data_IF_057543057323
#
_entry.id   IF_057543057323
#
_cell.length_a   1.000
_cell.length_b   1.000
_cell.length_c   1.000
_cell.angle_alpha   90.00
_cell.angle_beta   90.00
_cell.angle_gamma   90.00
#
_symmetry.space_group_name_H-M   'P 1'
#
loop_
_entity.id
_entity.type
_entity.pdbx_description
1 polymer ?
#
# COMPACT_ATOMS: atom_id res chain seq x y z
N UNK A 1 -35.85 73.39 -36.22
CA UNK A 1 -35.06 71.82 -36.89
C UNK A 1 -34.71 71.89 -35.04
N UNK A 2 -35.52 70.53 -34.28
CA UNK A 2 -34.40 70.26 -32.91
C UNK A 2 -33.99 69.16 -32.82
N UNK A 3 -32.90 68.87 -32.51
CA UNK A 3 -32.15 67.56 -32.40
C UNK A 3 -32.21 66.74 -30.93
N UNK A 4 -33.28 65.85 -30.39
CA UNK A 4 -32.90 65.14 -29.62
C UNK A 4 -31.77 64.60 -29.52
N UNK A 5 -30.94 64.59 -28.45
CA UNK A 5 -29.63 63.73 -28.13
C UNK A 5 -30.01 62.82 -27.32
N UNK A 6 -30.51 61.50 -27.66
CA UNK A 6 -30.51 60.17 -27.02
C UNK A 6 -29.08 59.30 -26.08
N UNK A 7 -29.09 60.28 -24.49
CA UNK A 7 -28.24 59.40 -23.93
C UNK A 7 -28.32 58.23 -23.47
N UNK A 8 -27.63 57.45 -24.34
CA UNK A 8 -27.43 55.48 -24.03
C UNK A 8 -26.53 55.74 -22.31
N UNK A 9 -27.26 55.18 -21.54
CA UNK A 9 -26.38 54.78 -20.04
C UNK A 9 -26.80 53.55 -20.22
N UNK A 10 -25.10 52.88 -19.85
CA UNK A 10 -24.31 51.25 -19.99
C UNK A 10 -24.40 51.12 -18.78
N UNK A 11 -25.34 50.46 -17.74
CA UNK A 11 -25.14 49.45 -17.01
C UNK A 11 -24.06 48.40 -16.63
N UNK A 12 -23.37 49.09 -16.24
CA UNK A 12 -22.13 47.93 -16.23
C UNK A 12 -22.48 47.33 -15.14
N UNK A 13 -22.60 45.53 -15.17
CA UNK A 13 -23.19 44.31 -14.25
C UNK A 13 -21.74 44.14 -13.76
N UNK A 14 -20.92 44.33 -12.82
CA UNK A 14 -20.10 43.60 -12.25
C UNK A 14 -20.19 42.47 -11.52
N UNK A 15 -19.84 41.08 -12.14
CA UNK A 15 -20.00 39.74 -11.82
C UNK A 15 -19.10 39.52 -10.73
N UNK A 16 -19.14 39.59 -9.56
CA UNK A 16 -18.52 39.11 -8.40
C UNK A 16 -18.49 37.55 -8.90
N UNK A 17 -17.41 36.95 -9.11
CA UNK A 17 -17.13 35.80 -9.11
C UNK A 17 -16.46 35.00 -7.74
N UNK A 18 -17.24 34.07 -6.80
CA UNK A 18 -16.90 33.96 -5.52
C UNK A 18 -16.06 32.39 -5.48
N UNK A 19 -15.31 32.55 -6.05
CA UNK A 19 -13.94 31.30 -5.77
C UNK A 19 -14.13 30.72 -4.53
N UNK A 20 -14.71 29.51 -4.22
CA UNK A 20 -14.97 28.66 -2.91
C UNK A 20 -13.53 28.15 -3.15
N UNK A 21 -12.72 28.37 -2.12
CA UNK A 21 -11.65 27.65 -1.97
C UNK A 21 -11.84 26.03 -1.05
N UNK A 22 -12.77 25.26 -2.24
CA UNK A 22 -12.60 23.78 -0.98
C UNK A 22 -11.40 23.08 -0.77
N UNK A 23 -11.13 23.57 0.61
CA UNK A 23 -10.12 22.98 0.75
C UNK A 23 -10.06 21.58 1.35
N UNK A 24 -9.65 20.47 0.34
CA UNK A 24 -9.81 19.31 1.03
C UNK A 24 -8.51 18.96 2.21
N UNK A 25 -9.52 18.65 3.08
CA UNK A 25 -8.71 18.15 4.41
C UNK A 25 -8.80 17.13 4.30
N UNK A 26 -7.11 16.32 3.90
CA UNK A 26 -6.63 15.31 3.76
C UNK A 26 -6.91 14.73 5.19
N UNK A 27 -8.36 14.06 5.35
CA UNK A 27 -8.54 13.56 6.99
C UNK A 27 -7.28 12.19 6.84
N UNK A 28 -6.06 12.67 7.54
CA UNK A 28 -4.84 11.18 7.62
C UNK A 28 -5.91 10.50 8.38
N UNK A 29 -6.01 9.00 7.62
CA UNK A 29 -7.14 8.12 8.36
C UNK A 29 -5.82 7.08 9.16
N UNK A 30 -6.15 7.61 10.56
CA UNK A 30 -5.37 7.17 11.65
C UNK A 30 -5.89 5.47 11.43
N UNK A 31 -5.36 4.84 10.09
CA UNK A 31 -5.60 3.21 10.55
C UNK A 31 -4.98 2.30 11.47
N UNK A 32 -5.32 1.51 12.01
CA UNK A 32 -4.57 0.48 12.64
C UNK A 32 -3.32 0.55 12.25
N UNK A 33 -2.33 0.22 13.35
CA UNK A 33 -0.45 0.14 12.81
C UNK A 33 -0.24 -1.44 12.81
N UNK A 34 -0.03 -2.29 12.15
CA UNK A 34 0.70 -3.72 12.29
C UNK A 34 2.35 -3.41 12.68
N UNK A 35 2.99 -3.87 13.59
CA UNK A 35 4.49 -3.66 13.90
C UNK A 35 4.68 -5.08 14.03
N UNK A 36 6.19 -4.80 14.14
CA UNK A 36 6.99 -6.01 14.00
C UNK A 36 8.74 -5.81 13.75
N UNK A 37 9.48 -6.08 13.96
CA UNK A 37 10.99 -6.10 14.37
C UNK A 37 11.72 -4.83 13.35
N UNK A 38 11.03 -3.58 14.15
CA UNK A 38 10.76 -2.31 14.31
C UNK A 38 10.91 -1.75 12.97
N UNK A 39 9.65 -2.56 12.20
CA UNK A 39 8.78 -2.30 10.74
C UNK A 39 7.51 -1.90 11.12
N UNK A 40 6.84 -1.26 10.51
CA UNK A 40 5.27 -1.08 10.56
C UNK A 40 4.33 -0.83 9.25
N UNK A 41 3.53 -1.41 8.75
CA UNK A 41 2.48 -1.26 8.11
C UNK A 41 1.30 -0.40 8.41
N UNK A 42 0.42 0.24 7.97
CA UNK A 42 -0.73 0.51 8.04
C UNK A 42 -2.17 -0.94 7.66
N UNK A 43 -2.90 -1.11 8.84
CA UNK A 43 -3.60 -2.37 8.21
C UNK A 43 -4.85 -1.50 7.45
N UNK A 44 -5.09 -1.69 6.69
CA UNK A 44 -6.92 -1.64 5.67
C UNK A 44 -7.56 -1.93 6.81
N UNK A 45 -9.18 -1.69 6.43
CA UNK A 45 -10.20 -1.62 7.14
C UNK A 45 -10.22 -3.32 7.74
N UNK A 46 -10.72 -4.29 8.46
CA UNK A 46 -11.25 -5.75 8.65
C UNK A 46 -9.57 -6.50 8.51
N UNK A 47 -8.82 -6.02 8.05
CA UNK A 47 -7.62 -6.77 8.18
C UNK A 47 -6.54 -6.86 9.32
N UNK A 48 -5.96 -7.94 9.70
CA UNK A 48 -5.34 -8.31 10.44
C UNK A 48 -3.42 -8.96 10.55
N UNK A 49 -2.68 -9.06 11.80
CA UNK A 49 -1.92 -9.08 11.81
C UNK A 49 -2.26 -10.84 11.44
N UNK A 50 -0.89 -11.56 10.87
CA UNK A 50 -0.88 -12.76 10.87
C UNK A 50 0.36 -13.58 11.61
N UNK A 51 -0.07 -14.19 11.89
CA UNK A 51 1.43 -15.24 12.48
C UNK A 51 2.24 -15.37 11.62
N UNK A 52 3.57 -15.18 11.70
CA UNK A 52 4.99 -15.38 10.92
C UNK A 52 4.68 -17.03 10.51
N UNK A 53 4.85 -17.89 9.23
CA UNK A 53 5.19 -18.77 9.21
C UNK A 53 6.50 -19.28 9.73
N UNK A 54 6.25 -20.61 10.67
CA UNK A 54 8.04 -21.42 11.07
C UNK A 54 8.73 -21.41 10.31
N UNK A 55 10.05 -20.73 10.34
CA UNK A 55 11.16 -20.97 9.25
C UNK A 55 12.31 -20.61 10.28
N UNK A 56 13.27 -21.60 10.04
CA UNK A 56 14.51 -22.11 10.50
C UNK A 56 15.55 -21.19 9.69
N UNK A 57 15.12 -20.49 9.22
CA UNK A 57 16.16 -19.29 8.42
C UNK A 57 16.65 -17.97 9.36
N UNK A 58 17.33 -17.90 9.57
CA UNK A 58 17.95 -16.57 9.98
C UNK A 58 17.97 -15.34 9.44
N UNK A 59 18.29 -15.47 8.12
CA UNK A 59 18.67 -14.43 6.98
C UNK A 59 18.28 -15.09 5.22
N UNK A 60 17.72 -14.60 4.67
CA UNK A 60 16.67 -13.69 5.12
C UNK A 60 15.67 -14.13 6.06
N UNK A 61 14.32 -13.58 6.22
CA UNK A 61 13.24 -14.07 7.38
C UNK A 61 12.03 -12.74 7.12
N UNK A 62 10.62 -13.62 7.27
CA UNK A 62 9.53 -12.95 7.36
C UNK A 62 9.55 -12.60 8.74
N UNK A 63 9.30 -10.74 8.51
CA UNK A 63 9.49 -9.66 9.72
C UNK A 63 7.88 -9.53 10.11
N UNK A 64 6.88 -9.16 9.02
CA UNK A 64 5.48 -8.77 9.31
C UNK A 64 4.91 -9.25 7.85
N UNK A 65 3.50 -9.87 8.28
CA UNK A 65 2.78 -10.55 7.91
C UNK A 65 1.55 -9.73 8.11
N UNK A 66 0.62 -9.17 7.37
CA UNK A 66 -0.83 -8.97 7.58
C UNK A 66 -1.70 -9.37 5.88
N UNK A 67 -2.72 -9.76 6.51
CA UNK A 67 -3.98 -10.03 5.42
C UNK A 67 -5.63 -10.14 6.07
N UNK A 68 -6.31 -10.03 5.02
CA UNK A 68 -7.72 -10.69 4.98
C UNK A 68 -7.71 -11.63 6.08
N UNK A 69 -9.05 -11.40 6.55
CA UNK A 69 -9.92 -12.95 7.27
C UNK A 69 -9.44 -14.07 6.42
N UNK A 70 -8.94 -15.14 6.82
CA UNK A 70 -8.61 -16.30 6.18
C UNK A 70 -7.38 -16.81 6.20
N UNK A 71 -6.36 -15.32 5.85
CA UNK A 71 -5.02 -15.78 5.60
C UNK A 71 -4.12 -16.15 6.96
N UNK A 72 -3.56 -17.84 6.34
CA UNK A 72 -2.45 -18.12 7.52
C UNK A 72 -1.51 -18.98 6.84
N UNK A 73 -0.74 -19.02 7.93
CA UNK A 73 0.27 -19.48 7.53
C UNK A 73 0.62 -21.29 7.47
N UNK A 74 1.55 -21.74 6.54
CA UNK A 74 1.61 -23.09 6.43
C UNK A 74 3.16 -23.63 6.42
N UNK A 75 3.23 -24.83 6.16
CA UNK A 75 4.21 -25.40 6.33
C UNK A 75 5.02 -25.03 4.88
N UNK A 76 6.18 -24.51 4.66
CA UNK A 76 7.02 -24.35 3.30
C UNK A 76 8.05 -24.12 3.24
N UNK A 77 8.92 -24.54 2.29
CA UNK A 77 10.74 -24.30 2.29
C UNK A 77 10.92 -22.75 1.36
N UNK A 78 9.55 -21.81 1.20
CA UNK A 78 9.95 -20.30 0.51
C UNK A 78 9.35 -19.55 1.51
N UNK A 79 9.76 -18.43 1.70
CA UNK A 79 9.81 -17.16 2.36
C UNK A 79 7.70 -16.73 2.31
N UNK A 80 7.46 -16.63 0.83
CA UNK A 80 6.73 -16.04 0.32
C UNK A 80 5.23 -16.78 -0.01
N UNK A 81 5.43 -17.95 -0.13
CA UNK A 81 4.19 -18.84 -0.79
C UNK A 81 4.06 -19.67 0.97
N UNK A 82 4.46 -19.70 1.71
CA UNK A 82 4.10 -19.84 3.38
C UNK A 82 2.59 -19.36 3.74
N UNK A 83 2.05 -18.94 2.72
CA UNK A 83 0.70 -18.44 3.02
C UNK A 83 -0.63 -19.09 2.40
N UNK A 84 -1.51 -19.67 2.68
CA UNK A 84 -2.82 -19.88 2.03
C UNK A 84 -3.77 -18.74 2.43
N UNK A 85 -3.79 -18.21 0.90
CA UNK A 85 -5.18 -17.37 0.84
C UNK A 85 -6.11 -18.11 0.45
N UNK A 86 -7.49 -17.23 1.31
CA UNK A 86 -8.95 -17.30 0.54
C UNK A 86 -8.84 -16.51 -0.78
N UNK A 87 -9.68 -17.39 -1.90
CA UNK A 87 -9.82 -17.02 -3.22
C UNK A 87 -9.91 -15.02 -3.36
N UNK A 88 -10.76 -14.50 -2.48
CA UNK A 88 -11.13 -13.23 -2.37
C UNK A 88 -10.33 -12.57 -1.30
N UNK A 89 -9.27 -12.87 -0.86
CA UNK A 89 -8.11 -12.67 -0.04
C UNK A 89 -7.21 -12.10 -0.03
N UNK A 90 -6.09 -11.36 -0.07
CA UNK A 90 -4.92 -10.49 -0.26
C UNK A 90 -4.10 -10.17 1.47
N UNK A 91 -2.59 -10.22 0.96
CA UNK A 91 -1.70 -10.63 2.20
C UNK A 91 -0.53 -9.96 1.79
N UNK A 92 -0.09 -9.08 2.53
CA UNK A 92 1.26 -8.38 2.54
C UNK A 92 2.26 -8.78 3.65
N UNK A 93 3.47 -9.73 2.71
CA UNK A 93 4.45 -9.83 3.55
C UNK A 93 5.67 -9.45 2.99
N UNK A 94 6.54 -8.88 4.11
CA UNK A 94 7.62 -8.35 4.53
C UNK A 94 8.87 -9.28 5.05
N UNK A 95 9.60 -9.31 4.31
CA UNK A 95 10.82 -10.06 4.16
C UNK A 95 11.84 -9.00 4.60
N UNK A 96 12.94 -9.51 5.56
CA UNK A 96 14.10 -8.82 5.66
C UNK A 96 15.66 -9.37 5.89
N UNK A 97 16.37 -8.97 5.57
CA UNK A 97 17.83 -9.04 5.55
C UNK A 97 18.83 -8.20 6.47
N UNK A 98 19.36 -8.45 7.42
CA UNK A 98 20.40 -8.11 8.00
C UNK A 98 21.18 -7.52 7.64
N UNK A 99 21.96 -7.31 6.56
CA UNK A 99 22.60 -6.65 5.96
C UNK A 99 21.98 -6.22 4.43
N UNK A 100 22.28 -4.56 3.80
CA UNK A 100 21.82 -4.44 2.39
C UNK A 100 22.18 -5.33 1.49
N UNK A 101 21.83 -5.75 0.45
CA UNK A 101 22.11 -6.35 -0.80
C UNK A 101 22.53 -6.08 -1.73
N UNK A 102 22.56 -4.41 -1.67
CA UNK A 102 22.87 -3.57 -2.56
C UNK A 102 22.04 -3.12 -3.96
N UNK A 103 20.93 -3.87 -4.16
CA UNK A 103 20.09 -4.12 -5.09
C UNK A 103 19.27 -2.85 -5.80
N UNK A 104 19.15 -2.05 -6.69
CA UNK A 104 18.69 -0.79 -7.34
C UNK A 104 17.01 -1.95 -7.87
N UNK A 105 16.00 -1.71 -6.97
CA UNK A 105 14.76 -2.48 -7.12
C UNK A 105 13.88 -1.05 -7.39
N UNK A 106 12.38 -1.48 -7.77
CA UNK A 106 11.63 -0.44 -8.19
C UNK A 106 11.19 0.40 -7.01
N UNK A 107 10.85 1.22 -6.75
CA UNK A 107 9.83 2.17 -5.68
C UNK A 107 9.19 1.14 -5.71
N UNK A 108 8.33 1.25 -4.11
CA UNK A 108 6.89 0.99 -3.85
C UNK A 108 5.72 1.33 -4.38
N UNK A 109 5.95 2.40 -4.66
CA UNK A 109 5.00 3.58 -5.69
C UNK A 109 4.82 2.91 -7.16
N UNK A 110 6.00 2.19 -7.56
CA UNK A 110 6.10 1.32 -8.39
C UNK A 110 5.37 -0.05 -8.92
N UNK A 111 4.42 -0.18 -7.31
CA UNK A 111 4.30 -1.76 -7.48
C UNK A 111 2.86 -2.19 -8.06
N UNK A 112 2.97 -2.83 -9.21
CA UNK A 112 1.73 -3.12 -9.87
C UNK A 112 1.70 -4.85 -9.75
N UNK A 113 0.63 -5.50 -9.22
CA UNK A 113 -0.11 -6.72 -9.82
C UNK A 113 0.08 -7.22 -10.69
N UNK A 114 0.67 -8.62 -10.86
CA UNK A 114 0.51 -9.29 -12.04
C UNK A 114 0.49 -10.41 -11.76
N UNK A 115 -0.25 -11.93 -12.93
CA UNK A 115 -0.23 -12.80 -12.59
C UNK A 115 1.19 -13.47 -12.88
N UNK A 116 1.63 -14.48 -12.13
CA UNK A 116 3.05 -15.32 -12.18
C UNK A 116 3.66 -15.97 -11.58
N UNK A 117 4.70 -16.28 -11.12
CA UNK A 117 5.36 -17.02 -10.00
C UNK A 117 6.38 -16.25 -9.24
N UNK A 118 6.01 -16.19 -8.28
CA UNK A 118 7.03 -14.83 -7.36
C UNK A 118 7.30 -15.37 -5.40
N UNK A 119 8.57 -15.69 -5.83
CA UNK A 119 9.32 -16.49 -4.82
C UNK A 119 8.96 -17.97 -4.25
N UNK A 120 8.00 -18.67 -5.55
CA UNK A 120 6.93 -19.67 -5.39
C UNK A 120 6.18 -19.78 -5.37
N UNK A 121 5.28 -18.64 -4.80
CA UNK A 121 3.95 -17.92 -5.33
C UNK A 121 3.50 -18.07 -6.42
N UNK A 122 2.74 -19.18 -6.92
CA UNK A 122 2.29 -19.13 -8.44
C UNK A 122 0.70 -18.45 -8.05
N UNK A 123 0.39 -17.58 -8.78
CA UNK A 123 -0.64 -16.44 -8.42
C UNK A 123 -1.00 -15.10 -8.88
N UNK A 124 -1.96 -14.06 -8.54
CA UNK A 124 -1.60 -12.68 -8.78
C UNK A 124 -0.73 -11.84 -7.49
N UNK A 125 0.32 -11.33 -7.76
CA UNK A 125 0.87 -10.42 -6.87
C UNK A 125 2.04 -9.67 -7.51
N UNK A 126 2.73 -8.40 -6.45
CA UNK A 126 3.44 -7.96 -6.59
C UNK A 126 4.67 -8.21 -5.62
N UNK A 127 6.16 -7.67 -6.65
CA UNK A 127 6.48 -7.26 -5.21
C UNK A 127 7.64 -6.07 -5.15
N UNK A 128 7.66 -5.43 -4.17
CA UNK A 128 9.18 -4.68 -4.26
C UNK A 128 9.85 -4.79 -3.42
N UNK A 129 11.87 -4.54 -3.68
CA UNK A 129 12.68 -4.25 -2.47
C UNK A 129 12.97 -2.59 -2.33
N UNK A 130 13.24 -2.40 -0.67
CA UNK A 130 13.49 -1.52 -0.72
C UNK A 130 14.67 -1.44 0.28
N UNK A 131 15.60 0.05 0.45
CA UNK A 131 16.36 -0.30 1.24
C UNK A 131 15.56 1.06 2.57
N UNK A 132 15.63 0.64 3.81
CA UNK A 132 15.47 1.40 5.23
C UNK A 132 16.34 1.53 5.74
N UNK A 133 17.30 2.78 6.28
CA UNK A 133 18.25 2.72 6.69
C UNK A 133 19.80 1.61 6.12
N UNK A 134 20.03 0.82 7.45
CA UNK A 134 21.69 -0.30 6.61
C UNK A 134 20.64 -1.79 6.19
N UNK A 135 19.12 -1.49 6.01
CA UNK A 135 18.51 -2.71 6.33
C UNK A 135 17.67 -3.01 4.91
N UNK A 136 17.93 -3.80 3.98
CA UNK A 136 17.02 -4.39 2.86
C UNK A 136 15.69 -5.11 3.49
N UNK A 137 14.45 -4.80 2.76
CA UNK A 137 13.65 -5.19 2.83
C UNK A 137 12.45 -5.94 1.63
N UNK A 138 12.34 -6.51 1.25
CA UNK A 138 11.61 -7.38 0.06
C UNK A 138 9.89 -7.21 0.68
N UNK A 139 9.01 -6.55 -0.34
CA UNK A 139 7.40 -5.94 0.24
C UNK A 139 7.19 -7.40 -0.94
N UNK A 140 6.08 -7.99 -0.62
CA UNK A 140 5.06 -8.86 -1.82
C UNK A 140 3.74 -8.65 -1.13
N UNK A 141 3.44 -8.62 -2.04
CA UNK A 141 1.36 -8.37 -2.27
C UNK A 141 1.12 -9.88 -2.97
N UNK A 142 0.05 -10.65 -1.76
CA UNK A 142 -0.49 -11.78 -2.71
C UNK A 142 -1.52 -11.45 -2.78
N UNK A 143 -2.66 -12.34 -3.90
CA UNK A 143 -3.96 -11.74 -4.06
C UNK A 143 -4.50 -13.60 -4.32
N UNK A 144 -5.41 -13.46 -4.10
CA UNK A 144 -6.44 -14.73 -4.11
C UNK A 144 -6.64 -14.63 -5.76
N UNK A 145 -7.33 -14.97 -6.23
CA UNK A 145 -7.51 -15.68 -7.92
C UNK A 145 -9.35 -14.64 -8.14
N UNK A 146 -9.50 -14.27 -7.07
CA UNK A 146 -11.02 -13.84 -6.89
C UNK A 146 -10.84 -13.02 -5.78
N UNK A 147 -9.93 -12.20 -5.65
CA UNK A 147 -9.69 -10.69 -4.80
C UNK A 147 -10.22 -9.63 -5.59
N UNK A 148 -11.29 -8.76 -5.58
CA UNK A 148 -11.66 -7.47 -5.85
C UNK A 148 -10.08 -6.62 -6.08
N UNK A 149 -10.74 -5.41 -6.74
CA UNK A 149 -9.93 -4.57 -7.08
C UNK A 149 -10.09 -3.74 -6.07
N UNK A 150 -10.80 -3.28 -5.12
CA UNK A 150 -10.87 -3.29 -3.88
C UNK A 150 -9.60 -3.51 -2.83
N UNK A 151 -9.89 -4.78 -2.32
CA UNK A 151 -9.25 -5.69 -1.85
C UNK A 151 -7.23 -5.72 -2.51
N UNK A 152 -7.28 -5.55 -3.67
CA UNK A 152 -5.67 -5.37 -4.55
C UNK A 152 -5.15 -3.94 -3.97
N UNK A 153 -6.07 -3.12 -4.28
CA UNK A 153 -5.59 -1.61 -4.23
C UNK A 153 -4.98 -1.31 -2.64
N UNK A 154 -6.03 -2.06 -1.62
CA UNK A 154 -5.71 -2.71 -0.46
C UNK A 154 -4.60 -2.76 -0.08
N UNK A 155 -3.86 -3.76 -0.20
CA UNK A 155 -2.96 -4.46 -0.23
C UNK A 155 -2.06 -3.88 -0.78
N UNK A 156 -1.78 -3.29 -1.94
CA UNK A 156 -1.12 -2.12 -2.59
C UNK A 156 -0.71 -1.11 -1.68
N UNK A 157 -1.83 -0.11 -1.17
CA UNK A 157 -1.65 0.45 -0.01
C UNK A 157 -1.05 0.58 0.87
N UNK A 158 -1.32 -0.58 1.66
CA UNK A 158 -0.65 -1.27 2.46
C UNK A 158 1.15 -1.50 2.86
N UNK A 159 1.36 -2.11 1.56
CA UNK A 159 2.90 -2.35 1.00
C UNK A 159 3.50 -1.01 0.70
N UNK A 160 2.99 0.03 0.39
CA UNK A 160 3.69 1.38 0.04
C UNK A 160 3.54 2.21 1.58
N UNK A 161 2.65 2.16 2.58
CA UNK A 161 2.44 2.37 3.97
C UNK A 161 4.02 1.71 4.54
N UNK A 162 4.65 0.74 4.14
CA UNK A 162 6.11 0.29 4.68
C UNK A 162 6.72 1.34 5.43
N UNK A 163 7.01 1.53 6.52
CA UNK A 163 7.56 2.41 7.62
C UNK A 163 9.06 1.98 8.50
N UNK A 164 9.61 2.57 8.87
CA UNK A 164 10.70 2.01 9.93
C UNK A 164 9.82 2.36 11.26
N UNK A 165 9.72 1.59 12.39
CA UNK A 165 8.97 1.95 13.28
C UNK A 165 9.56 3.23 14.31
N UNK A 166 9.10 4.06 15.05
CA UNK A 166 9.72 5.19 15.87
C UNK A 166 9.94 3.94 16.69
N UNK A 167 11.01 4.47 17.72
CA UNK A 167 11.65 3.83 18.88
C UNK A 167 11.50 4.72 20.06
N UNK A 168 10.43 4.05 20.52
CA UNK A 168 9.61 4.41 21.80
C UNK A 168 10.42 4.63 22.66
#
# INVERSE_FOLDING_TARGET
>A
MTKRGRHIVLLATATVAVVALVASAAVAATGDVARAWGIQLTLPDGWSKVAPASDSRTDPRTLLVIGTDGVRAMESDCLVSSYRLPAEGAAVVVIGWKTSIGVNFPPLSAMKLRRGTFDCFAGRGAFARITRGDRDFQVNVLAGDRASNATIEDALDAARSLALASRS
#
